data_IF_618219586799
#
_entry.id   IF_618219586799
#
_cell.length_a   1.000
_cell.length_b   1.000
_cell.length_c   1.000
_cell.angle_alpha   90.00
_cell.angle_beta   90.00
_cell.angle_gamma   90.00
#
_symmetry.space_group_name_H-M   'P 1'
#
loop_
_entity.id
_entity.type
_entity.pdbx_description
1 polymer ?
#
# COMPACT_ATOMS: atom_id res chain seq x y z
N UNK A 1 43.69 22.66 5.54
CA UNK A 1 42.44 22.53 4.69
C UNK A 1 42.47 20.63 4.50
N UNK A 2 43.49 20.05 4.11
CA UNK A 2 43.49 18.61 3.72
C UNK A 2 42.91 17.91 5.29
N UNK A 3 43.82 18.37 6.35
CA UNK A 3 42.92 17.30 7.21
C UNK A 3 41.80 17.46 8.27
N UNK A 4 41.36 18.39 7.71
CA UNK A 4 39.94 18.25 7.70
C UNK A 4 38.65 17.74 7.42
N UNK A 5 38.72 17.32 5.92
CA UNK A 5 38.38 16.85 4.44
C UNK A 5 38.40 15.16 5.00
N UNK A 6 39.82 14.84 5.77
CA UNK A 6 39.88 13.40 6.00
C UNK A 6 39.14 12.88 7.54
N UNK A 7 38.76 14.25 7.96
CA UNK A 7 37.84 13.66 9.59
C UNK A 7 36.27 13.78 8.82
N UNK A 8 36.05 14.44 8.27
CA UNK A 8 34.81 14.60 7.18
C UNK A 8 34.13 12.90 6.84
N UNK A 9 35.53 12.85 6.14
CA UNK A 9 34.81 11.70 5.15
C UNK A 9 34.73 10.02 5.97
N UNK A 10 35.53 10.04 7.28
CA UNK A 10 35.68 9.17 8.07
C UNK A 10 34.73 8.81 8.92
N UNK A 11 34.15 10.15 9.44
CA UNK A 11 32.45 10.43 10.23
C UNK A 11 31.58 9.86 9.53
N UNK A 12 31.36 10.02 7.86
CA UNK A 12 30.32 9.93 7.05
C UNK A 12 30.50 8.12 6.96
N UNK A 13 31.89 7.44 7.24
CA UNK A 13 31.79 6.33 6.68
C UNK A 13 31.36 5.53 7.89
N UNK A 14 31.39 5.74 9.08
CA UNK A 14 31.11 5.22 10.44
C UNK A 14 29.53 5.20 10.66
N UNK A 15 28.37 6.33 9.90
CA UNK A 15 27.13 6.33 9.81
C UNK A 15 26.46 5.03 9.20
N UNK A 16 26.95 4.28 8.07
CA UNK A 16 26.42 3.35 7.14
C UNK A 16 27.01 2.11 7.72
N UNK A 17 27.70 1.84 8.90
CA UNK A 17 27.95 0.49 9.76
C UNK A 17 26.38 -0.29 10.33
N UNK A 18 25.79 0.79 10.57
CA UNK A 18 24.69 0.53 11.17
C UNK A 18 23.87 -0.80 10.63
N UNK A 19 24.25 -2.40 10.45
CA UNK A 19 23.88 -2.99 10.21
C UNK A 19 22.76 -3.79 11.60
N UNK A 20 21.58 -3.21 11.69
CA UNK A 20 20.40 -3.53 12.88
C UNK A 20 19.94 -4.90 12.04
N UNK A 21 20.56 -6.20 12.47
CA UNK A 21 19.84 -7.51 12.66
C UNK A 21 18.51 -7.06 12.65
N UNK A 22 17.68 -6.67 11.33
CA UNK A 22 15.98 -6.78 11.73
C UNK A 22 15.67 -8.51 11.06
N UNK A 23 15.03 -9.09 11.87
CA UNK A 23 15.03 -10.42 11.76
C UNK A 23 14.38 -10.61 10.32
N UNK A 24 13.99 -11.87 9.80
CA UNK A 24 13.45 -12.08 8.98
C UNK A 24 12.61 -12.01 7.90
N UNK A 25 11.54 -12.39 9.04
CA UNK A 25 9.57 -11.67 9.33
C UNK A 25 9.42 -10.40 9.34
N UNK A 26 10.57 -9.58 9.45
CA UNK A 26 10.47 -8.17 9.50
C UNK A 26 11.03 -7.27 8.24
N UNK A 27 12.08 -8.18 7.37
CA UNK A 27 12.71 -7.73 6.17
C UNK A 27 12.38 -6.39 5.06
N UNK A 28 10.98 -7.33 5.11
CA UNK A 28 10.14 -6.22 4.25
C UNK A 28 9.29 -4.41 4.90
N UNK A 29 9.26 -4.89 6.11
CA UNK A 29 9.11 -3.87 6.48
C UNK A 29 9.95 -2.64 6.69
N UNK A 30 10.95 -2.92 7.04
CA UNK A 30 12.06 -2.23 7.23
C UNK A 30 12.19 -1.82 6.12
N UNK A 31 12.68 -2.22 4.77
CA UNK A 31 13.21 -2.00 3.42
C UNK A 31 11.45 -1.10 2.77
N UNK A 32 10.52 -1.28 3.09
CA UNK A 32 9.16 -0.63 2.44
C UNK A 32 9.12 0.32 3.53
N UNK A 33 9.31 0.95 4.78
CA UNK A 33 9.18 2.08 5.22
C UNK A 33 10.35 2.75 5.10
N UNK A 34 11.26 2.86 4.50
CA UNK A 34 12.91 3.21 3.81
C UNK A 34 12.32 4.09 2.45
N UNK A 35 11.96 2.99 1.86
CA UNK A 35 11.39 3.69 0.62
C UNK A 35 9.88 4.24 0.34
N UNK A 36 9.35 3.82 1.44
CA UNK A 36 7.84 4.64 1.02
C UNK A 36 7.85 6.15 1.37
N UNK A 37 8.53 6.60 2.80
CA UNK A 37 8.96 7.42 3.28
C UNK A 37 9.01 8.30 2.67
N UNK A 38 10.41 8.31 1.62
CA UNK A 38 11.16 8.98 1.05
C UNK A 38 10.47 9.26 -0.08
N UNK A 39 9.54 8.30 -0.66
CA UNK A 39 8.78 8.55 -2.29
C UNK A 39 7.74 9.87 -1.96
N UNK A 40 6.73 8.94 -0.92
CA UNK A 40 5.63 9.68 -0.17
C UNK A 40 5.87 10.88 0.17
N UNK A 41 6.78 11.59 0.75
CA UNK A 41 7.71 13.17 0.86
C UNK A 41 7.53 14.33 -0.80
N UNK A 42 8.30 13.23 -1.01
CA UNK A 42 8.58 14.13 -2.36
C UNK A 42 7.33 13.79 -3.52
N UNK A 43 6.23 13.37 -3.17
CA UNK A 43 4.81 12.60 -4.24
C UNK A 43 3.76 14.30 -3.91
N UNK A 44 4.09 14.12 -2.37
CA UNK A 44 2.97 15.16 -1.24
C UNK A 44 3.38 16.53 -1.90
N UNK A 45 4.63 16.51 -1.99
CA UNK A 45 5.55 18.23 -2.47
C UNK A 45 5.36 18.74 -3.77
N UNK A 46 5.07 17.83 -4.74
CA UNK A 46 4.95 18.39 -6.03
C UNK A 46 3.47 18.69 -6.52
N UNK A 47 2.59 17.41 -5.91
CA UNK A 47 1.04 18.03 -6.32
C UNK A 47 0.83 19.42 -5.58
N UNK A 48 1.26 19.64 -4.66
CA UNK A 48 0.43 21.36 -4.09
C UNK A 48 1.56 22.76 -4.87
N UNK A 49 0.06 22.96 -5.65
CA UNK A 49 0.92 24.59 -6.24
C UNK A 49 0.93 25.30 -5.61
N UNK A 50 1.91 26.02 -6.22
CA UNK A 50 2.72 27.69 -5.55
C UNK A 50 1.56 28.34 -4.43
N UNK A 51 0.48 27.99 -3.70
CA UNK A 51 -0.52 28.84 -3.00
C UNK A 51 -0.85 27.98 -2.13
N UNK A 52 -0.96 27.01 -1.68
CA UNK A 52 -1.06 26.07 -0.74
C UNK A 52 -0.27 24.69 -0.40
N UNK A 53 0.71 25.19 -0.41
CA UNK A 53 2.42 24.60 0.37
C UNK A 53 1.40 23.70 1.32
N UNK A 54 1.64 24.80 2.26
CA UNK A 54 1.12 24.19 3.96
C UNK A 54 0.00 23.52 4.05
N UNK A 55 -0.79 23.72 3.46
CA UNK A 55 -2.07 22.81 3.48
C UNK A 55 -2.07 21.39 2.32
N UNK A 56 -0.81 21.63 1.40
CA UNK A 56 -0.51 20.35 0.38
C UNK A 56 0.36 19.14 1.22
N UNK A 57 1.23 20.18 2.57
CA UNK A 57 2.26 19.57 3.15
C UNK A 57 0.89 18.66 4.49
N UNK A 58 0.45 19.73 4.82
CA UNK A 58 -0.33 18.94 5.81
C UNK A 58 -1.33 17.47 5.32
N UNK A 59 -1.88 17.54 4.26
CA UNK A 59 -2.72 16.82 3.38
C UNK A 59 -2.06 15.84 2.90
N UNK A 60 -0.54 16.43 1.88
CA UNK A 60 0.35 14.98 1.86
C UNK A 60 1.55 14.18 2.96
N UNK A 61 1.60 15.62 4.13
CA UNK A 61 2.04 14.73 5.12
C UNK A 61 1.55 13.59 6.00
N UNK A 62 0.06 14.26 6.29
CA UNK A 62 -1.12 12.87 7.05
C UNK A 62 -1.16 11.79 5.61
N UNK A 63 -1.44 12.38 4.39
CA UNK A 63 -1.31 11.08 3.50
C UNK A 63 0.21 9.69 3.32
N UNK A 64 0.79 11.01 3.46
CA UNK A 64 2.58 10.49 3.46
C UNK A 64 2.74 9.55 4.70
N UNK A 65 2.03 10.20 5.64
CA UNK A 65 2.64 9.04 7.09
C UNK A 65 1.89 7.54 7.40
N UNK A 66 0.34 8.29 6.70
CA UNK A 66 -0.06 6.78 6.26
C UNK A 66 0.01 5.57 5.35
N UNK A 67 0.64 6.23 4.50
CA UNK A 67 1.52 5.74 3.25
C UNK A 67 2.25 4.89 3.72
N UNK A 68 3.55 5.58 4.39
CA UNK A 68 4.95 5.22 4.93
C UNK A 68 4.66 3.77 5.94
N UNK A 69 3.88 4.34 6.93
CA UNK A 69 3.77 3.29 8.16
C UNK A 69 2.96 2.49 7.95
N UNK A 70 2.35 2.65 6.39
CA UNK A 70 1.09 0.98 5.95
C UNK A 70 1.91 0.19 5.05
N UNK A 71 2.96 0.93 4.17
CA UNK A 71 3.56 -0.12 3.79
C UNK A 71 4.65 -1.07 4.29
N UNK A 72 5.29 -0.29 5.31
CA UNK A 72 5.98 -1.52 6.11
C UNK A 72 5.23 -2.53 6.74
N UNK A 73 3.88 -2.70 6.73
CA UNK A 73 3.23 -3.40 7.45
C UNK A 73 2.39 -4.16 6.25
N UNK A 74 2.47 -4.36 4.75
CA UNK A 74 1.72 -4.62 3.93
C UNK A 74 1.93 -6.11 3.93
N UNK A 75 1.10 -7.22 3.65
CA UNK A 75 1.28 -8.30 3.67
C UNK A 75 0.48 -9.15 2.28
N UNK A 76 0.92 -9.83 1.71
CA UNK A 76 0.41 -10.79 0.31
C UNK A 76 0.98 -12.24 0.76
N UNK A 77 -0.58 -12.69 0.25
CA UNK A 77 -0.33 -13.96 1.06
C UNK A 77 -1.06 -14.94 -0.78
N UNK A 78 -0.54 -15.89 -1.08
CA UNK A 78 -1.32 -16.65 -2.25
C UNK A 78 -1.90 -17.44 -1.45
N UNK A 79 -3.52 -17.32 -2.07
CA UNK A 79 -4.70 -18.74 -1.68
C UNK A 79 -4.87 -19.79 -2.30
N UNK A 80 -4.81 -19.35 -3.63
CA UNK A 80 -4.87 -20.30 -4.89
C UNK A 80 -3.67 -20.36 -5.58
N UNK A 81 -3.21 -21.21 -6.32
CA UNK A 81 -2.37 -21.29 -7.75
C UNK A 81 -3.25 -20.68 -8.96
N UNK A 82 -2.33 -21.00 -10.31
CA UNK A 82 -2.76 -20.37 -10.94
C UNK A 82 -4.01 -21.04 -11.86
N UNK A 83 -3.70 -22.72 -11.60
CA UNK A 83 -4.60 -23.28 -12.33
C UNK A 83 -5.84 -23.69 -11.47
N UNK A 84 -6.09 -23.90 -10.02
CA UNK A 84 -7.16 -23.22 -9.60
C UNK A 84 -8.00 -22.40 -9.58
N UNK A 85 -7.20 -21.07 -9.74
CA UNK A 85 -7.56 -19.88 -10.17
C UNK A 85 -8.69 -19.76 -11.72
N UNK A 86 -7.49 -20.21 -12.28
CA UNK A 86 -8.28 -20.56 -13.76
C UNK A 86 -9.42 -21.30 -14.01
N UNK A 87 -9.89 -22.49 -13.01
CA UNK A 87 -10.28 -23.46 -13.07
C UNK A 87 -11.85 -22.59 -12.52
N UNK A 88 -11.61 -22.09 -11.14
CA UNK A 88 -12.77 -21.04 -10.20
C UNK A 88 -13.41 -19.89 -11.03
N UNK A 89 -12.88 -19.55 -12.35
CA UNK A 89 -13.50 -18.39 -13.04
C UNK A 89 -13.71 -18.93 -14.34
N UNK A 90 -13.47 -19.91 -15.00
CA UNK A 90 -13.50 -20.63 -16.31
C UNK A 90 -12.88 -19.79 -16.91
N UNK A 91 -11.64 -19.35 -16.89
CA UNK A 91 -10.69 -18.85 -17.31
C UNK A 91 -10.00 -18.94 -18.68
N UNK A 92 -9.98 -18.21 -19.79
CA UNK A 92 -9.53 -18.97 -20.87
C UNK A 92 -7.77 -18.08 -21.60
N UNK A 93 -7.39 -18.96 -21.88
CA UNK A 93 -6.22 -17.82 -22.62
C UNK A 93 -6.55 -16.99 -23.17
N UNK A 94 -7.06 -17.01 -24.11
CA UNK A 94 -7.78 -15.90 -25.14
C UNK A 94 -8.23 -14.71 -24.42
N UNK A 95 -8.49 -14.73 -23.24
CA UNK A 95 -9.28 -13.53 -22.68
C UNK A 95 -8.08 -12.77 -22.26
N UNK A 96 -6.94 -12.84 -21.98
CA UNK A 96 -5.36 -12.17 -21.73
C UNK A 96 -5.33 -12.06 -20.41
N UNK A 97 -4.56 -10.98 -19.88
CA UNK A 97 -4.96 -10.48 -18.31
C UNK A 97 -6.07 -10.19 -17.46
N UNK A 98 -6.07 -10.61 -16.66
CA UNK A 98 -7.65 -10.18 -16.44
C UNK A 98 -7.52 -10.09 -14.60
N UNK A 99 -7.65 -9.17 -14.10
CA UNK A 99 -8.04 -8.69 -12.99
C UNK A 99 -9.74 -8.91 -12.02
N UNK A 100 -9.82 -9.49 -10.78
CA UNK A 100 -11.25 -9.53 -10.15
C UNK A 100 -10.79 -9.66 -8.74
N UNK A 101 -11.93 -9.08 -8.04
CA UNK A 101 -11.35 -8.76 -6.56
C UNK A 101 -13.04 -9.89 -6.05
N UNK A 102 -12.47 -11.21 -5.19
CA UNK A 102 -12.64 -12.09 -4.66
C UNK A 102 -14.28 -11.36 -3.37
N UNK A 103 -13.28 -10.94 -2.61
CA UNK A 103 -13.57 -9.96 -1.36
C UNK A 103 -13.03 -8.83 -1.18
N UNK A 104 -13.50 -7.83 -0.33
CA UNK A 104 -13.00 -6.85 0.56
C UNK A 104 -13.12 -6.82 2.04
N UNK A 105 -12.76 -6.48 2.66
CA UNK A 105 -13.00 -6.32 4.17
C UNK A 105 -12.40 -5.37 5.20
N UNK A 106 -12.75 -4.97 5.90
CA UNK A 106 -12.52 -3.68 7.13
C UNK A 106 -12.18 -5.19 8.38
N UNK A 107 -11.09 -4.65 9.33
CA UNK A 107 -11.36 -5.30 10.41
C UNK A 107 -10.23 -4.39 11.38
N UNK A 108 -10.84 -4.35 12.85
CA UNK A 108 -12.58 -4.18 13.25
C UNK A 108 -13.07 -3.39 11.93
N UNK A 109 -14.49 -3.71 12.05
CA UNK A 109 -15.80 -2.94 11.25
C UNK A 109 -16.13 -1.18 12.24
N UNK A 110 -15.54 -1.30 13.09
CA UNK A 110 -15.88 -0.03 14.30
C UNK A 110 -14.76 0.16 15.09
N UNK A 111 -14.42 0.87 15.21
CA UNK A 111 -12.80 1.52 16.05
C UNK A 111 -12.88 2.97 16.42
N UNK A 112 -12.02 3.45 17.10
CA UNK A 112 -12.24 4.66 17.87
C UNK A 112 -10.98 5.75 17.12
N UNK A 113 -10.88 7.09 17.32
CA UNK A 113 -9.75 7.65 17.04
C UNK A 113 -8.37 7.19 17.30
N UNK A 114 -7.34 6.85 16.51
CA UNK A 114 -6.10 6.72 17.13
C UNK A 114 -5.91 4.81 16.84
N UNK A 115 -7.13 4.23 16.81
CA UNK A 115 -7.18 2.76 16.57
C UNK A 115 -6.45 2.46 15.14
N UNK A 116 -6.03 1.04 14.90
CA UNK A 116 -5.75 0.19 13.95
C UNK A 116 -6.58 -0.46 13.33
N UNK A 117 -6.94 -0.06 12.19
CA UNK A 117 -8.07 -0.91 11.11
C UNK A 117 -6.88 -1.94 9.95
N UNK A 118 -7.39 -2.96 9.74
CA UNK A 118 -6.58 -3.76 8.55
C UNK A 118 -7.80 -4.04 7.79
N UNK A 119 -7.37 -3.23 6.50
CA UNK A 119 -7.77 -3.28 4.97
C UNK A 119 -7.38 -4.40 4.33
N UNK A 120 -8.73 -5.24 4.19
CA UNK A 120 -7.97 -6.98 3.43
C UNK A 120 -8.73 -6.80 1.90
N UNK A 121 -7.78 -7.44 1.07
CA UNK A 121 -8.66 -7.53 -0.26
C UNK A 121 -8.38 -9.02 -0.84
N UNK A 122 -9.21 -9.88 -1.12
CA UNK A 122 -8.75 -11.23 -1.79
C UNK A 122 -8.99 -10.98 -3.16
N UNK A 123 -8.15 -11.04 -4.36
CA UNK A 123 -8.06 -11.09 -5.71
C UNK A 123 -7.46 -11.83 -6.24
N UNK A 124 -8.08 -12.26 -7.73
CA UNK A 124 -7.25 -13.22 -8.58
C UNK A 124 -6.27 -12.31 -9.84
N UNK A 125 -5.35 -12.74 -10.16
CA UNK A 125 -4.73 -12.49 -11.30
C UNK A 125 -4.26 -13.75 -12.70
N UNK A 126 -5.39 -13.07 -13.29
CA UNK A 126 -5.44 -14.17 -14.34
C UNK A 126 -4.58 -13.79 -15.68
N UNK A 127 -3.75 -14.73 -16.67
CA UNK A 127 -2.83 -14.08 -17.50
C UNK A 127 -2.81 -15.77 -18.16
N UNK A 128 -2.65 -15.46 -19.59
CA UNK A 128 -2.26 -16.87 -20.66
C UNK A 128 -0.94 -17.94 -20.37
N UNK A 129 -0.40 -17.24 -19.51
CA UNK A 129 0.76 -18.35 -19.30
C UNK A 129 0.69 -18.27 -17.71
N UNK A 130 0.96 -19.60 -16.51
CA UNK A 130 1.21 -19.78 -15.45
C UNK A 130 2.45 -18.78 -15.07
N UNK A 131 3.23 -18.51 -15.42
CA UNK A 131 4.33 -18.05 -15.33
C UNK A 131 5.00 -16.21 -15.73
N UNK A 132 3.53 -15.46 -16.36
CA UNK A 132 3.17 -14.41 -16.57
C UNK A 132 3.43 -14.00 -15.26
N UNK A 133 4.72 -12.61 -15.48
CA UNK A 133 4.37 -11.81 -14.45
C UNK A 133 3.97 -10.46 -14.34
N UNK A 134 2.66 -10.53 -13.90
CA UNK A 134 1.68 -9.06 -13.99
C UNK A 134 1.84 -8.24 -12.81
N UNK A 135 2.48 -7.18 -13.24
CA UNK A 135 2.96 -5.77 -12.39
C UNK A 135 1.36 -6.04 -11.83
N UNK A 136 1.15 -5.80 -10.62
CA UNK A 136 -0.42 -4.93 -10.09
C UNK A 136 -0.06 -4.09 -9.35
N UNK A 137 -0.96 -2.65 -9.66
CA UNK A 137 -1.25 -1.40 -8.44
C UNK A 137 -2.45 -1.90 -7.62
N UNK A 138 -2.25 -2.07 -5.90
CA UNK A 138 -3.11 -2.10 -4.98
C UNK A 138 -3.38 -0.31 -4.54
N UNK A 139 -4.61 -0.26 -4.82
CA UNK A 139 -5.47 1.17 -4.44
C UNK A 139 -6.17 1.14 -3.10
N UNK A 140 -5.94 1.56 -1.83
CA UNK A 140 -7.04 2.16 -1.50
C UNK A 140 -7.68 3.70 -0.92
N UNK A 141 -8.82 3.48 -1.70
CA UNK A 141 -8.83 5.43 -1.92
C UNK A 141 -9.86 5.19 -0.50
N UNK A 142 -9.47 6.07 0.62
CA UNK A 142 -10.69 6.34 1.92
C UNK A 142 -11.25 7.40 1.85
N UNK A 143 -12.41 7.44 2.00
CA UNK A 143 -13.66 8.84 1.98
C UNK A 143 -14.01 8.84 3.03
N UNK A 144 -14.52 10.20 3.35
CA UNK A 144 -15.31 10.41 4.43
C UNK A 144 -16.15 11.99 4.12
N UNK A 145 -17.41 11.45 4.16
CA UNK A 145 -18.31 12.73 3.16
C UNK A 145 -18.09 12.79 2.29
N UNK A 146 -17.66 11.78 1.40
CA UNK A 146 -17.59 12.13 0.06
C UNK A 146 -16.03 12.45 0.05
N UNK A 147 -15.21 13.02 0.64
CA UNK A 147 -14.08 13.49 0.74
C UNK A 147 -12.96 12.77 0.73
N UNK A 148 -12.12 12.92 -0.20
CA UNK A 148 -10.95 11.75 0.25
C UNK A 148 -10.15 12.24 0.97
N UNK A 149 -9.77 11.30 2.12
CA UNK A 149 -8.84 11.34 3.21
C UNK A 149 -7.88 10.92 3.33
N UNK A 150 -7.62 9.51 2.90
CA UNK A 150 -6.48 8.80 2.59
C UNK A 150 -6.52 7.93 1.36
N UNK A 151 -5.26 7.73 0.46
CA UNK A 151 -5.04 6.79 -0.46
C UNK A 151 -3.38 6.29 -0.66
N UNK A 152 -3.94 4.71 0.25
CA UNK A 152 -2.11 4.36 0.63
C UNK A 152 -2.28 3.30 -1.00
N UNK A 153 -1.24 3.04 -1.56
CA UNK A 153 -0.96 2.95 -2.65
C UNK A 153 0.11 1.68 -2.48
N UNK A 154 0.03 0.09 -3.39
CA UNK A 154 1.06 -0.72 -2.85
C UNK A 154 1.40 -1.26 -4.52
N UNK A 155 2.59 -1.11 -5.28
CA UNK A 155 3.17 -2.11 -6.17
C UNK A 155 3.53 -3.13 -6.37
N UNK A 156 2.91 -4.67 -6.89
CA UNK A 156 3.44 -5.94 -6.41
C UNK A 156 4.00 -6.34 -7.93
N UNK A 157 4.32 -7.51 -7.97
CA UNK A 157 4.54 -8.66 -9.04
C UNK A 157 4.05 -9.91 -8.85
N UNK A 158 3.12 -10.08 -9.30
CA UNK A 158 2.57 -11.46 -8.99
C UNK A 158 2.42 -12.41 -10.61
N UNK A 159 2.53 -13.40 -10.37
CA UNK A 159 2.25 -14.67 -11.55
C UNK A 159 0.85 -15.14 -11.34
N UNK A 160 0.58 -15.61 -12.08
CA UNK A 160 -1.33 -15.93 -11.94
C UNK A 160 -1.41 -16.81 -10.59
N UNK A 161 -2.69 -16.57 -10.47
CA UNK A 161 -3.07 -16.65 -8.51
C UNK A 161 -4.18 -16.05 -7.92
N UNK A 162 -4.65 -16.64 -6.98
CA UNK A 162 -5.29 -15.66 -6.00
C UNK A 162 -4.31 -15.32 -4.94
N UNK A 163 -4.94 -14.14 -4.46
CA UNK A 163 -3.77 -13.68 -3.39
C UNK A 163 -4.95 -12.77 -2.70
N UNK A 164 -4.24 -13.09 -0.79
CA UNK A 164 -4.94 -12.08 -0.33
C UNK A 164 -3.91 -10.72 0.31
N UNK A 165 -4.15 -9.93 0.28
CA UNK A 165 -3.57 -8.55 0.98
C UNK A 165 -4.22 -8.19 1.98
N UNK A 166 -3.44 -7.26 2.60
CA UNK A 166 -3.68 -6.74 4.15
C UNK A 166 -2.96 -5.23 4.15
N UNK A 167 -3.65 -4.28 4.50
CA UNK A 167 -3.27 -2.83 4.58
C UNK A 167 -3.47 -2.38 5.56
N UNK A 168 -2.87 -2.15 6.76
CA UNK A 168 -2.71 -2.10 7.58
C UNK A 168 -3.13 -0.64 7.93
N UNK A 169 -3.92 0.36 8.71
CA UNK A 169 -4.29 1.49 8.58
C UNK A 169 -4.30 2.38 9.70
N UNK A 170 -3.52 2.90 10.49
CA UNK A 170 -3.87 3.65 11.60
C UNK A 170 -4.20 4.98 11.72
N UNK A 171 -5.49 5.27 11.92
CA UNK A 171 -6.06 6.56 12.25
C UNK A 171 -5.71 7.74 13.06
N UNK A 172 -6.12 8.87 12.49
CA UNK A 172 -5.35 10.03 13.21
C UNK A 172 -5.82 10.22 14.79
N UNK A 173 -5.46 10.34 15.94
CA UNK A 173 -6.33 10.82 17.06
C UNK A 173 -7.42 11.33 17.11
N UNK A 174 -7.14 12.26 16.23
CA UNK A 174 -7.91 13.33 15.76
C UNK A 174 -8.87 13.08 14.53
N UNK A 175 -9.65 11.98 14.12
CA UNK A 175 -10.07 11.16 13.55
C UNK A 175 -11.47 11.75 13.23
N UNK A 176 -12.41 12.07 12.57
CA UNK A 176 -13.55 12.56 12.88
C UNK A 176 -14.45 11.35 12.80
N UNK A 177 -15.33 11.44 13.58
CA UNK A 177 -16.09 9.74 14.19
C UNK A 177 -17.30 10.25 12.70
N UNK A 178 -17.56 9.24 12.46
CA UNK A 178 -18.72 8.34 11.31
C UNK A 178 -18.15 7.59 10.64
N UNK A 179 -18.86 7.83 9.20
CA UNK A 179 -18.16 6.05 8.68
C UNK A 179 -17.57 6.70 7.45
N UNK A 180 -16.69 5.87 7.67
CA UNK A 180 -15.44 6.27 6.18
C UNK A 180 -15.47 4.73 5.06
N UNK A 181 -15.79 5.23 4.32
CA UNK A 181 -15.93 4.24 2.81
C UNK A 181 -14.38 4.28 2.58
N UNK A 182 -14.19 2.64 2.00
CA UNK A 182 -13.00 2.78 1.31
C UNK A 182 -13.14 1.69 0.04
N UNK A 183 -12.68 2.41 -0.80
CA UNK A 183 -12.69 1.91 -2.01
C UNK A 183 -11.97 1.05 -2.54
N UNK A 184 -11.58 0.06 -2.69
CA UNK A 184 -9.95 -0.85 -3.30
C UNK A 184 -10.51 -1.06 -4.30
N UNK A 185 -9.20 -0.68 -5.13
CA UNK A 185 -8.84 -0.57 -6.60
C UNK A 185 -7.77 -1.87 -6.66
N UNK A 186 -8.02 -2.45 -7.39
CA UNK A 186 -7.03 -3.49 -8.20
C UNK A 186 -6.17 -3.18 -9.45
N UNK A 187 -5.54 -2.86 -10.02
CA UNK A 187 -4.95 -2.08 -11.16
C UNK A 187 -3.85 -3.16 -11.97
N UNK A 188 -3.39 -3.81 -13.43
CA UNK A 188 -2.92 -3.89 -14.23
C UNK A 188 -2.58 -3.03 -14.77
N UNK A 189 -1.75 -3.33 -16.00
CA UNK A 189 -1.70 -2.51 -17.80
C UNK A 189 -3.02 -2.98 -18.58
N UNK A 190 -3.55 -4.36 -18.38
CA UNK A 190 -4.49 -4.75 -19.13
C UNK A 190 -5.91 -5.21 -18.09
N UNK A 191 -6.41 -4.99 -17.05
CA UNK A 191 -7.31 -4.87 -16.31
C UNK A 191 -7.43 -4.31 -15.18
N UNK A 192 -8.13 -4.20 -14.65
CA UNK A 192 -8.57 -3.83 -13.33
C UNK A 192 -10.16 -4.07 -12.94
N UNK A 193 -10.28 -4.04 -11.35
CA UNK A 193 -11.70 -4.66 -10.57
C UNK A 193 -11.72 -3.10 -9.37
N UNK A 194 -13.02 -2.77 -8.96
CA UNK A 194 -13.02 -2.57 -7.87
C UNK A 194 -13.77 -2.39 -6.89
N UNK A 195 -14.25 -2.43 -5.64
CA UNK A 195 -14.74 -2.96 -4.67
C UNK A 195 -14.96 -1.92 -3.29
N UNK A 196 -16.00 -1.77 -2.81
CA UNK A 196 -16.39 -1.06 -1.90
C UNK A 196 -16.39 -1.46 -0.63
N UNK A 197 -16.32 -0.85 0.66
CA UNK A 197 -16.61 -1.37 2.23
C UNK A 197 -16.30 -0.40 3.04
N UNK A 198 -16.99 -0.33 3.91
CA UNK A 198 -16.74 0.71 4.85
C UNK A 198 -16.43 0.25 6.34
N UNK A 199 -16.40 1.15 6.89
CA UNK A 199 -15.84 1.05 8.92
C UNK A 199 -16.07 2.56 9.29
N UNK A 200 -16.37 2.03 10.90
CA UNK A 200 -17.18 3.12 11.49
C UNK A 200 -16.46 3.40 12.67
N UNK A 201 -15.77 5.07 12.71
CA UNK A 201 -15.10 5.62 13.63
C UNK A 201 -16.20 5.96 15.08
N UNK A 202 -16.21 5.98 16.31
CA UNK A 202 -16.98 5.91 17.42
C UNK A 202 -16.63 7.66 18.32
#
# INVERSE_FOLDING_TARGET
>A
MRKHIVGIVALLVYILSGCATVPEEHKGAATGAGIGAATGALAGAVLAGEGSRTQGALLGGLAGALVGGVIGNYSVDQKRNAEDTANRYGYQTSSGTMIRIESTSVSPASIYPGDRVDLKATYAVMAPQSDTRVAVTEIREIRFNGELVGKPEVSVTHIPGTYESNVPLFLASDAKRGTYQVITSIKSQDGSDSRETTFTVR
#
